data_IF_484610275587
#
_entry.id   IF_484610275587
#
_cell.length_a   1.000
_cell.length_b   1.000
_cell.length_c   1.000
_cell.angle_alpha   90.00
_cell.angle_beta   90.00
_cell.angle_gamma   90.00
#
_symmetry.space_group_name_H-M   'P 1'
#
loop_
_entity.id
_entity.type
_entity.pdbx_description
1 polymer ?
#
# COMPACT_ATOMS: atom_id res chain seq x y z
N UNK A 1 -11.98 -10.42 4.18
CA UNK A 1 -10.98 -11.64 4.62
C UNK A 1 -9.94 -11.10 5.76
N UNK A 2 -9.24 -12.59 5.98
CA UNK A 2 -8.70 -12.62 7.18
C UNK A 2 -7.47 -12.52 6.95
N UNK A 3 -6.26 -11.98 7.34
CA UNK A 3 -5.13 -11.98 7.23
C UNK A 3 -4.54 -13.26 6.57
N UNK A 4 -4.84 -14.65 7.00
CA UNK A 4 -4.07 -15.26 6.77
C UNK A 4 -4.71 -15.57 4.96
N UNK A 5 -6.27 -15.23 4.39
CA UNK A 5 -6.27 -15.19 3.58
C UNK A 5 -5.99 -14.54 2.27
N UNK A 6 -5.37 -13.18 2.72
CA UNK A 6 -5.08 -12.06 1.98
C UNK A 6 -3.33 -12.43 1.61
N UNK A 7 -2.56 -13.00 2.85
CA UNK A 7 -1.29 -13.63 2.86
C UNK A 7 -0.82 -14.49 1.42
N UNK A 8 -2.68 -15.42 1.35
CA UNK A 8 -2.21 -16.51 -0.31
C UNK A 8 -2.64 -15.94 -1.12
N UNK A 9 -3.52 -14.56 -0.96
CA UNK A 9 -4.02 -14.16 -2.65
C UNK A 9 -3.05 -12.82 -3.05
N UNK A 10 -2.13 -12.39 -1.91
CA UNK A 10 -0.98 -11.36 -2.29
C UNK A 10 0.37 -12.53 -2.17
N UNK A 11 1.00 -13.37 -2.28
CA UNK A 11 1.60 -14.04 -2.50
C UNK A 11 2.59 -13.68 -1.45
N UNK A 12 2.23 -12.74 0.02
CA UNK A 12 3.06 -12.22 0.57
C UNK A 12 2.93 -13.39 2.02
N UNK A 13 3.91 -13.52 2.76
CA UNK A 13 3.98 -14.17 4.51
C UNK A 13 2.54 -13.03 5.50
N UNK A 14 2.23 -13.49 6.42
CA UNK A 14 1.75 -13.12 7.24
C UNK A 14 2.67 -11.89 8.08
N UNK A 15 3.87 -12.34 8.13
CA UNK A 15 4.43 -11.45 9.11
C UNK A 15 5.27 -10.16 7.72
N UNK A 16 5.28 -10.51 6.58
CA UNK A 16 5.46 -9.14 6.02
C UNK A 16 4.44 -8.53 5.62
N UNK A 17 3.18 -9.08 5.38
CA UNK A 17 2.02 -7.87 5.79
C UNK A 17 2.29 -7.40 7.24
N UNK A 18 2.40 -7.62 8.40
CA UNK A 18 2.07 -7.03 9.75
C UNK A 18 3.11 -5.96 9.75
N UNK A 19 4.56 -6.72 9.01
CA UNK A 19 5.14 -5.41 8.90
C UNK A 19 5.11 -4.20 8.64
N UNK A 20 4.18 -4.12 6.66
CA UNK A 20 3.92 -2.93 6.04
C UNK A 20 2.43 -2.33 7.14
N UNK A 21 1.75 -3.41 8.08
CA UNK A 21 1.06 -2.74 8.41
C UNK A 21 1.93 -1.29 9.94
N UNK A 22 2.37 -2.16 10.11
CA UNK A 22 3.85 -1.39 11.21
C UNK A 22 4.16 0.10 10.62
N UNK A 23 4.54 -0.01 9.55
CA UNK A 23 5.36 0.51 8.84
C UNK A 23 3.88 1.77 8.29
N UNK A 24 2.91 1.53 8.12
CA UNK A 24 1.42 2.33 7.68
C UNK A 24 1.91 2.59 6.35
N UNK A 25 2.45 1.88 5.74
CA UNK A 25 2.30 1.10 4.04
C UNK A 25 0.75 0.77 3.95
N UNK A 26 0.09 0.30 4.36
CA UNK A 26 -0.32 -0.49 4.74
C UNK A 26 -2.10 -0.24 5.42
N UNK A 27 -2.92 0.56 5.10
CA UNK A 27 -3.93 0.69 5.92
C UNK A 27 -4.68 -0.16 7.09
N UNK A 28 -5.01 -0.31 8.26
CA UNK A 28 -5.38 -0.88 9.43
C UNK A 28 -6.42 -1.61 8.50
N UNK A 29 -6.80 -2.75 8.83
CA UNK A 29 -7.92 -3.59 8.57
C UNK A 29 -9.24 -3.03 9.65
N UNK A 30 -10.16 -3.25 9.19
CA UNK A 30 -11.86 -2.93 10.21
C UNK A 30 -11.47 -4.35 11.29
N UNK A 31 -11.56 -3.61 12.61
CA UNK A 31 -11.52 -4.62 13.58
C UNK A 31 -12.97 -5.11 13.95
N UNK A 32 -12.63 -6.10 14.15
CA UNK A 32 -13.86 -7.22 14.19
C UNK A 32 -14.34 -7.52 15.44
N UNK A 33 -12.76 -7.95 16.10
CA UNK A 33 -12.95 -8.48 17.56
C UNK A 33 -11.35 -7.84 18.17
N UNK A 34 -11.41 -8.25 19.14
CA UNK A 34 -9.72 -7.49 20.26
C UNK A 34 -8.47 -8.42 19.27
N UNK A 35 -8.85 -9.61 18.64
CA UNK A 35 -7.96 -10.35 18.34
C UNK A 35 -7.87 -10.29 16.68
N UNK A 36 -8.87 -9.97 15.68
CA UNK A 36 -8.68 -10.15 14.48
C UNK A 36 -9.84 -9.01 13.83
N UNK A 37 -8.86 -8.41 12.51
CA UNK A 37 -9.28 -7.69 11.72
C UNK A 37 -9.81 -8.27 10.80
N UNK A 38 -10.38 -7.50 9.09
CA UNK A 38 -11.12 -7.83 8.69
C UNK A 38 -9.92 -7.11 7.26
N UNK A 39 -10.20 -7.75 6.24
CA UNK A 39 -9.47 -6.72 5.04
C UNK A 39 -9.98 -7.09 3.74
N UNK A 40 -9.78 -6.07 2.97
CA UNK A 40 -10.89 -6.52 1.62
C UNK A 40 -9.84 -6.19 0.42
N UNK A 41 -10.80 -6.15 -0.62
CA UNK A 41 -9.92 -6.32 -2.42
C UNK A 41 -8.89 -4.83 -2.29
N UNK A 42 -9.55 -3.59 -1.43
CA UNK A 42 -8.28 -2.90 -1.77
C UNK A 42 -7.26 -3.08 -0.81
N UNK A 43 -7.56 -3.56 0.20
CA UNK A 43 -5.36 -4.26 1.10
C UNK A 43 -5.12 -4.81 0.36
N UNK A 44 -5.75 -5.86 -0.71
CA UNK A 44 -5.27 -6.89 -1.49
C UNK A 44 -4.75 -6.29 -2.50
N UNK A 45 -4.89 -4.99 -3.55
CA UNK A 45 -4.36 -4.37 -4.25
C UNK A 45 -3.60 -3.19 -4.15
N UNK A 46 -3.20 -2.95 -2.33
CA UNK A 46 -2.63 -2.38 -1.86
C UNK A 46 -1.25 -3.00 -2.01
N UNK A 47 -1.07 -4.32 -1.70
CA UNK A 47 -0.32 -5.22 -1.21
C UNK A 47 0.49 -5.71 -2.53
N UNK A 48 -0.30 -5.53 -3.66
CA UNK A 48 0.40 -5.90 -4.99
C UNK A 48 1.19 -4.87 -5.96
N UNK A 49 0.47 -3.50 -5.15
CA UNK A 49 1.20 -2.49 -5.29
C UNK A 49 2.56 -2.51 -4.83
N UNK A 50 2.71 -2.58 -3.67
CA UNK A 50 3.85 -2.37 -2.75
C UNK A 50 4.70 -3.65 -3.40
N UNK A 51 4.51 -4.81 -3.50
CA UNK A 51 4.95 -6.02 -3.81
C UNK A 51 5.99 -5.61 -5.63
N UNK A 52 4.59 -4.72 -5.90
CA UNK A 52 5.26 -4.29 -7.74
C UNK A 52 5.97 -3.39 -7.02
N UNK A 53 6.44 -2.25 -6.64
CA UNK A 53 7.43 -1.65 -6.17
C UNK A 53 9.03 -1.80 -5.72
N UNK A 54 8.51 -3.43 -4.91
CA UNK A 54 9.63 -3.41 -4.60
C UNK A 54 10.42 -4.76 -5.26
N UNK A 55 9.40 -5.55 -6.05
CA UNK A 55 10.59 -7.10 -6.64
C UNK A 55 11.04 -5.76 -8.38
N UNK A 56 9.65 -5.29 -9.12
CA UNK A 56 10.42 -4.77 -10.20
C UNK A 56 10.59 -3.70 -10.38
N UNK A 57 10.52 -2.71 -9.55
CA UNK A 57 11.00 -1.39 -9.39
C UNK A 57 12.18 -1.60 -8.66
N UNK A 58 12.41 -2.27 -7.59
CA UNK A 58 13.74 -2.44 -7.04
C UNK A 58 13.39 -1.06 -5.72
N UNK A 59 12.88 -0.60 -5.63
CA UNK A 59 12.79 0.28 -4.39
C UNK A 59 12.23 0.06 -2.88
N UNK A 60 13.29 0.65 -2.29
CA UNK A 60 13.39 0.61 -0.85
C UNK A 60 12.28 0.59 -0.06
N UNK A 61 11.98 0.24 0.83
CA UNK A 61 10.44 0.27 1.71
C UNK A 61 10.15 2.20 1.97
N UNK A 62 11.53 2.46 2.81
CA UNK A 62 11.55 4.44 2.85
C UNK A 62 11.06 4.57 1.94
N UNK A 63 11.48 4.61 0.32
CA UNK A 63 10.99 5.26 -0.95
C UNK A 63 9.77 4.93 -1.27
N UNK A 64 9.22 3.30 -1.04
CA UNK A 64 7.84 3.53 -1.18
C UNK A 64 6.76 4.00 -0.74
N UNK A 65 6.87 4.04 1.12
CA UNK A 65 6.39 4.53 2.33
C UNK A 65 6.12 6.40 1.63
N UNK A 66 7.19 6.73 0.88
CA UNK A 66 7.24 8.48 0.23
C UNK A 66 6.00 8.51 -0.79
N UNK A 67 6.19 7.33 -1.52
CA UNK A 67 5.71 6.96 -3.08
C UNK A 67 3.94 6.80 -2.16
N UNK A 68 3.56 6.05 -1.94
CA UNK A 68 2.30 5.88 -0.90
C UNK A 68 1.98 7.41 -0.48
N UNK A 69 2.53 7.63 0.38
CA UNK A 69 2.35 8.77 1.09
C UNK A 69 1.19 10.17 0.53
N UNK A 70 2.48 10.17 -1.09
CA UNK A 70 2.23 11.36 -1.76
C UNK A 70 0.89 10.38 -2.82
N UNK A 71 0.62 9.72 -2.81
CA UNK A 71 -0.98 9.10 -3.88
C UNK A 71 -2.12 9.08 -2.60
N UNK A 72 -1.68 9.18 -1.52
CA UNK A 72 -2.88 8.66 -0.37
C UNK A 72 -3.17 10.36 0.24
N UNK A 73 -1.96 11.08 -0.27
CA UNK A 73 -2.41 12.85 0.17
C UNK A 73 -3.76 13.73 -0.26
N UNK A 74 -4.23 13.59 0.26
CA UNK A 74 -5.89 14.06 -0.34
C UNK A 74 -5.86 15.62 -0.44
N UNK A 75 -4.11 16.63 -0.19
CA UNK A 75 -3.62 18.00 -0.29
C UNK A 75 -2.85 18.08 -1.69
N UNK A 76 -2.87 16.59 -2.53
CA UNK A 76 -2.17 16.52 -3.63
C UNK A 76 -2.86 15.57 -4.39
N UNK A 77 -4.02 15.98 -5.06
CA UNK A 77 -5.34 15.03 -5.90
C UNK A 77 -4.12 14.87 -7.28
N UNK A 78 -4.69 13.62 -7.32
CA UNK A 78 -4.09 13.09 -8.96
C UNK A 78 -3.65 14.24 -10.06
N UNK A 79 -4.77 15.02 -10.43
CA UNK A 79 -4.86 15.97 -11.29
C UNK A 79 -4.12 17.01 -11.09
N UNK A 80 -3.38 17.39 -9.78
CA UNK A 80 -2.41 18.60 -9.73
C UNK A 80 -1.26 17.33 -9.85
N UNK A 81 -0.90 16.14 -9.27
CA UNK A 81 0.27 15.74 -9.95
C UNK A 81 0.70 15.42 -11.23
N UNK A 82 -0.14 15.18 -12.00
CA UNK A 82 -0.34 15.28 -13.54
C UNK A 82 -0.15 16.47 -14.00
N UNK A 83 -0.68 17.47 -13.29
CA UNK A 83 -0.45 19.10 -14.26
C UNK A 83 0.78 19.59 -13.75
N UNK A 84 1.40 19.05 -12.75
CA UNK A 84 2.96 19.24 -12.65
C UNK A 84 4.12 18.84 -13.38
N UNK A 85 3.49 17.57 -13.59
CA UNK A 85 4.34 16.50 -14.36
C UNK A 85 4.53 17.32 -16.36
N UNK A 86 3.05 18.01 -16.65
CA UNK A 86 2.74 18.50 -17.98
C UNK A 86 3.54 19.48 -17.81
N UNK A 87 3.82 20.46 -16.56
CA UNK A 87 4.32 22.20 -16.66
C UNK A 87 5.57 21.69 -17.21
N UNK A 88 6.05 20.56 -16.05
CA UNK A 88 7.90 20.37 -16.33
C UNK A 88 8.24 19.83 -17.32
N UNK A 89 7.61 19.61 -18.37
CA UNK A 89 7.27 19.02 -19.70
C UNK A 89 7.37 20.21 -20.86
N UNK A 90 6.51 20.99 -20.29
CA UNK A 90 6.25 21.94 -21.17
C UNK A 90 7.38 22.86 -21.65
#
# INVERSE_FOLDING_TARGET
MRISELADRSGLSVATIKFYLRKELLPPGETVSKTQASYDESHLQRLRLIRALREIADLPVATIAAVLGAVDDESLPLLDLLRLTQTAVA
#
